data_IF_028488775126
#
_entry.id   IF_028488775126
#
_cell.length_a   1.000
_cell.length_b   1.000
_cell.length_c   1.000
_cell.angle_alpha   90.00
_cell.angle_beta   90.00
_cell.angle_gamma   90.00
#
_symmetry.space_group_name_H-M   'P 1'
#
loop_
_entity.id
_entity.type
_entity.pdbx_description
1 polymer ?
#
# COMPACT_ATOMS: atom_id res chain seq x y z
N UNK A 1 -23.75 2.71 -24.69
CA UNK A 1 -24.69 2.14 -23.31
C UNK A 1 -24.99 3.22 -22.47
N UNK A 2 -26.70 2.53 -21.87
CA UNK A 2 -26.91 3.84 -20.96
C UNK A 2 -26.42 3.97 -19.86
N UNK A 3 -26.72 5.04 -19.14
CA UNK A 3 -25.40 6.16 -18.41
C UNK A 3 -25.92 4.76 -17.21
N UNK A 4 -27.76 4.28 -16.69
CA UNK A 4 -28.20 3.50 -15.42
C UNK A 4 -27.22 1.82 -15.68
N UNK A 5 -26.95 1.82 -16.82
CA UNK A 5 -26.32 0.23 -17.06
C UNK A 5 -25.19 0.79 -16.71
N UNK A 6 -23.76 1.28 -17.55
CA UNK A 6 -22.85 1.85 -16.49
C UNK A 6 -22.78 1.73 -15.01
N UNK A 7 -23.98 2.67 -14.70
CA UNK A 7 -23.56 2.84 -12.96
C UNK A 7 -23.76 1.28 -12.48
N UNK A 8 -24.64 0.38 -12.65
CA UNK A 8 -25.12 -1.01 -12.30
C UNK A 8 -23.92 -1.89 -12.62
N UNK A 9 -22.99 -2.13 -13.84
CA UNK A 9 -22.13 -2.91 -14.17
C UNK A 9 -20.89 -1.94 -13.20
N UNK A 10 -20.74 -0.74 -12.79
CA UNK A 10 -19.82 -0.92 -11.69
C UNK A 10 -19.83 -0.88 -10.71
N UNK A 11 -21.38 -0.82 -9.83
CA UNK A 11 -21.95 -1.22 -8.76
C UNK A 11 -21.57 -3.01 -8.79
N UNK A 12 -21.79 -3.45 -9.74
CA UNK A 12 -21.54 -4.84 -9.43
C UNK A 12 -20.02 -5.48 -9.22
N UNK A 13 -19.34 -5.07 -9.93
CA UNK A 13 -17.70 -5.47 -10.00
C UNK A 13 -17.28 -4.68 -8.95
N UNK A 14 -17.64 -3.79 -8.47
CA UNK A 14 -16.88 -3.57 -6.72
C UNK A 14 -17.21 -4.20 -5.97
N UNK A 15 -19.21 -4.75 -5.75
CA UNK A 15 -19.63 -5.30 -4.95
C UNK A 15 -19.18 -6.87 -5.10
N UNK A 16 -18.53 -7.66 -6.45
CA UNK A 16 -17.61 -8.73 -6.38
C UNK A 16 -16.72 -8.51 -5.72
N UNK A 17 -15.76 -7.39 -6.06
CA UNK A 17 -14.58 -7.37 -5.45
C UNK A 17 -14.43 -6.82 -4.07
N UNK A 18 -15.56 -6.57 -3.18
CA UNK A 18 -15.55 -6.52 -1.75
C UNK A 18 -15.91 -7.67 -0.97
N UNK A 19 -16.43 -9.00 -1.77
CA UNK A 19 -16.77 -10.49 -1.87
C UNK A 19 -15.38 -10.87 -1.28
N UNK A 20 -14.15 -10.63 -2.13
CA UNK A 20 -12.97 -10.83 -2.21
C UNK A 20 -12.43 -10.36 -1.14
N UNK A 21 -12.15 -9.11 -1.10
CA UNK A 21 -11.30 -8.57 -0.10
C UNK A 21 -11.58 -8.88 1.09
N UNK A 22 -13.25 -9.26 1.40
CA UNK A 22 -13.77 -9.81 2.81
C UNK A 22 -12.84 -10.91 3.17
N UNK A 23 -12.94 -11.69 2.00
CA UNK A 23 -12.24 -13.28 2.60
C UNK A 23 -10.27 -13.02 2.56
N UNK A 24 -10.34 -12.39 1.91
CA UNK A 24 -8.62 -12.18 2.29
C UNK A 24 -8.74 -11.44 3.63
N UNK A 25 -9.17 -10.40 3.75
CA UNK A 25 -9.21 -9.49 5.48
C UNK A 25 -8.93 -10.52 6.45
N UNK A 26 -10.41 -11.73 6.02
CA UNK A 26 -10.73 -12.75 7.14
C UNK A 26 -9.54 -13.92 7.08
N UNK A 27 -8.55 -14.19 6.09
CA UNK A 27 -7.50 -14.59 6.19
C UNK A 27 -6.70 -14.22 6.76
N UNK A 28 -5.80 -12.81 6.85
CA UNK A 28 -5.16 -11.83 7.01
C UNK A 28 -4.85 -11.93 8.31
N UNK A 29 -6.05 -11.58 8.93
CA UNK A 29 -6.93 -11.79 10.58
C UNK A 29 -6.47 -13.39 10.85
N UNK A 30 -6.63 -14.08 10.18
CA UNK A 30 -6.87 -15.45 11.17
C UNK A 30 -5.24 -16.07 11.15
N UNK A 31 -4.46 -15.31 10.50
CA UNK A 31 -2.95 -15.66 10.30
C UNK A 31 -2.27 -14.76 10.94
N UNK A 32 -2.83 -13.73 11.50
CA UNK A 32 -2.24 -12.34 12.22
C UNK A 32 -1.23 -11.72 11.06
N UNK A 33 -1.38 -11.64 9.98
CA UNK A 33 -0.46 -10.70 8.77
C UNK A 33 -1.18 -9.51 9.06
N UNK A 34 -0.45 -8.95 8.78
CA UNK A 34 -0.73 -7.00 8.86
C UNK A 34 -0.48 -6.92 7.05
N UNK A 35 -1.52 -7.24 6.34
CA UNK A 35 -1.87 -6.54 5.07
C UNK A 35 -1.58 -5.00 4.70
N UNK A 36 -0.40 -4.32 4.18
CA UNK A 36 -0.67 -2.99 3.80
C UNK A 36 -0.59 -2.60 2.48
N UNK A 37 -1.33 -2.00 1.95
CA UNK A 37 -1.41 -1.51 0.32
C UNK A 37 -0.85 -0.36 0.05
N UNK A 38 0.39 0.05 -0.43
CA UNK A 38 1.07 0.59 -0.91
C UNK A 38 0.81 1.42 -2.50
N UNK A 39 0.18 2.87 -2.09
CA UNK A 39 -0.66 3.13 -3.54
C UNK A 39 0.24 4.66 -3.44
N UNK A 40 0.08 5.01 -4.98
CA UNK A 40 1.15 6.71 -5.35
C UNK A 40 1.07 6.91 -7.22
N UNK A 41 1.31 7.70 -6.94
CA UNK A 41 1.47 8.11 -8.86
C UNK A 41 2.64 6.87 -9.09
N UNK A 42 2.90 7.09 -10.50
CA UNK A 42 4.18 6.61 -10.98
C UNK A 42 5.48 6.94 -10.19
N UNK A 43 6.56 6.56 -10.71
CA UNK A 43 7.83 7.35 -9.68
C UNK A 43 7.85 7.77 -8.78
N UNK A 44 6.64 7.85 -7.99
CA UNK A 44 6.66 8.30 -6.70
C UNK A 44 7.98 7.87 -5.43
N UNK A 45 8.28 6.43 -5.84
CA UNK A 45 9.18 5.82 -5.20
C UNK A 45 8.94 4.64 -4.44
N UNK A 46 7.92 4.07 -4.49
CA UNK A 46 7.28 2.89 -3.77
C UNK A 46 7.97 1.71 -3.24
N UNK A 47 8.58 1.43 -4.87
CA UNK A 47 9.96 0.39 -4.72
C UNK A 47 10.95 0.43 -3.90
N UNK A 48 11.69 1.37 -3.85
CA UNK A 48 12.35 2.19 -3.61
C UNK A 48 12.52 2.30 -2.41
N UNK A 49 11.40 2.44 -1.66
CA UNK A 49 10.90 2.69 -0.09
C UNK A 49 10.47 1.30 0.42
N UNK A 50 10.17 0.42 -0.54
CA UNK A 50 9.84 -0.93 0.19
C UNK A 50 10.99 -1.74 0.07
N UNK A 51 12.28 -1.49 -0.47
CA UNK A 51 13.23 -2.74 -0.39
C UNK A 51 14.01 -1.62 0.56
N UNK A 52 14.04 -0.41 1.02
CA UNK A 52 14.53 0.57 1.76
C UNK A 52 14.23 -0.27 3.33
N UNK A 53 13.00 -0.43 3.16
CA UNK A 53 12.14 -1.02 4.26
C UNK A 53 11.90 -2.38 4.90
N UNK A 54 12.22 -3.44 3.59
CA UNK A 54 12.96 -4.60 4.20
C UNK A 54 13.86 -5.14 4.73
N UNK A 55 14.97 -4.46 3.82
CA UNK A 55 16.48 -4.14 4.23
C UNK A 55 16.66 -3.68 5.94
N UNK A 56 15.75 -2.99 6.47
CA UNK A 56 16.03 -2.20 7.37
C UNK A 56 15.44 -2.88 8.65
N UNK A 57 14.11 -3.84 8.19
CA UNK A 57 12.88 -4.94 8.53
C UNK A 57 14.02 -6.21 9.14
N UNK A 58 14.84 -6.57 8.20
CA UNK A 58 15.36 -7.81 8.23
C UNK A 58 15.80 -8.22 9.37
N UNK A 59 15.64 -9.35 9.17
CA UNK A 59 15.53 -10.32 10.57
C UNK A 59 14.60 -10.27 12.18
N UNK A 60 13.85 -8.74 11.87
CA UNK A 60 12.97 -8.60 12.78
C UNK A 60 11.61 -9.78 13.13
N UNK A 61 10.85 -9.29 11.78
CA UNK A 61 9.84 -10.82 11.56
C UNK A 61 9.39 -10.49 9.77
N UNK A 62 8.90 -12.33 9.26
CA UNK A 62 8.82 -12.16 8.24
C UNK A 62 7.94 -11.32 6.96
N UNK A 63 8.51 -11.14 6.39
CA UNK A 63 7.89 -10.32 4.99
C UNK A 63 7.96 -10.81 4.13
N UNK A 64 6.76 -10.12 3.51
CA UNK A 64 6.75 -10.73 2.14
C UNK A 64 5.67 -9.73 0.91
N UNK A 65 6.04 -9.71 -0.36
CA UNK A 65 5.64 -8.61 -1.08
C UNK A 65 4.51 -9.20 -2.50
N UNK A 66 3.76 -8.42 -2.83
CA UNK A 66 2.77 -9.08 -3.60
C UNK A 66 2.80 -7.55 -4.49
N UNK A 67 3.73 -8.02 -5.88
CA UNK A 67 4.10 -6.40 -6.82
C UNK A 67 3.10 -6.14 -7.70
N UNK A 68 2.61 -5.32 -7.96
CA UNK A 68 1.41 -5.57 -8.87
C UNK A 68 1.99 -4.28 -10.06
N UNK A 69 2.37 -4.53 -11.40
CA UNK A 69 2.32 -3.85 -12.52
C UNK A 69 1.91 -4.08 -13.69
N UNK A 70 1.94 -3.05 -14.42
CA UNK A 70 1.69 -3.33 -15.76
C UNK A 70 1.65 -4.40 -16.88
N UNK A 71 3.54 -4.49 -16.55
CA UNK A 71 4.11 -5.14 -17.45
C UNK A 71 5.64 -5.35 -17.16
N UNK A 72 6.51 -6.35 -17.07
CA UNK A 72 7.81 -6.68 -16.40
C UNK A 72 8.16 -7.57 -15.25
N UNK A 73 9.15 -7.75 -14.27
CA UNK A 73 9.19 -7.98 -13.27
C UNK A 73 10.05 -7.33 -12.45
N UNK A 74 10.59 -6.00 -13.44
CA UNK A 74 11.90 -5.38 -12.82
C UNK A 74 11.51 -5.10 -11.08
N UNK A 75 10.59 -4.55 -10.39
CA UNK A 75 10.18 -4.03 -9.39
C UNK A 75 10.02 -5.61 -8.43
N UNK A 76 9.48 -6.17 -8.81
CA UNK A 76 9.59 -7.50 -8.14
C UNK A 76 11.34 -8.55 -8.40
N UNK A 77 11.91 -8.21 -8.85
CA UNK A 77 13.65 -8.94 -9.20
C UNK A 77 14.03 -7.96 -7.80
N UNK A 78 14.16 -6.73 -8.19
CA UNK A 78 14.94 -5.83 -7.16
C UNK A 78 14.32 -6.12 -5.86
N UNK A 79 13.20 -6.19 -5.61
CA UNK A 79 12.24 -6.76 -4.27
C UNK A 79 12.94 -7.96 -3.88
N UNK A 80 13.31 -8.99 -4.65
CA UNK A 80 13.37 -10.64 -3.96
C UNK A 80 15.10 -10.16 -3.86
N UNK A 81 15.95 -9.06 -4.38
CA UNK A 81 17.16 -9.03 -4.23
C UNK A 81 17.07 -8.92 -2.50
N UNK A 82 16.17 -8.11 -2.13
CA UNK A 82 16.67 -7.77 -0.40
C UNK A 82 16.38 -9.02 0.44
N UNK A 83 16.25 -10.35 -0.13
CA UNK A 83 16.09 -11.23 0.61
C UNK A 83 14.40 -11.58 1.01
N UNK A 84 13.28 -10.77 0.22
CA UNK A 84 12.23 -10.97 0.76
C UNK A 84 11.72 -11.76 -0.13
N UNK A 85 10.42 -12.92 -0.45
CA UNK A 85 9.71 -13.43 -1.01
C UNK A 85 8.98 -12.39 -1.57
N UNK A 86 8.90 -12.59 -2.93
CA UNK A 86 7.86 -11.68 -3.43
C UNK A 86 7.46 -12.55 -5.04
N UNK A 87 6.43 -11.61 -5.47
CA UNK A 87 5.35 -12.24 -6.03
C UNK A 87 5.02 -11.17 -7.10
N UNK A 88 4.98 -10.88 -8.80
CA UNK A 88 4.57 -10.30 -9.47
C UNK A 88 2.88 -10.85 -10.17
N UNK A 89 2.56 -9.85 -10.04
CA UNK A 89 0.86 -9.66 -11.07
C UNK A 89 1.05 -8.83 -11.75
N UNK A 90 1.21 -9.29 -12.97
CA UNK A 90 1.07 -8.57 -14.23
C UNK A 90 -0.33 -8.02 -14.47
N UNK A 91 -0.65 -7.09 -14.29
CA UNK A 91 -2.12 -6.83 -14.79
C UNK A 91 -2.34 -6.68 -16.07
N UNK A 92 -1.49 -6.45 -16.92
CA UNK A 92 -1.97 -5.78 -18.17
C UNK A 92 -2.11 -4.46 -18.39
N UNK A 93 -3.33 -4.37 -19.24
CA UNK A 93 -3.97 -2.71 -19.75
C UNK A 93 -4.80 -2.59 -17.55
N UNK A 94 -4.63 -3.58 -17.05
CA UNK A 94 -5.27 -3.17 -15.53
C UNK A 94 -4.43 -1.87 -15.39
N UNK A 95 -5.30 -1.29 -14.35
CA UNK A 95 -4.86 0.41 -13.79
C UNK A 95 -4.80 0.52 -12.46
N UNK A 96 -4.84 -0.97 -11.53
CA UNK A 96 -5.29 -1.27 -10.14
C UNK A 96 -5.22 -3.18 -9.80
N UNK A 97 -4.89 -3.39 -8.59
CA UNK A 97 -4.90 -4.67 -8.18
C UNK A 97 -6.23 -4.68 -7.66
N UNK A 98 -6.65 -6.01 -7.64
CA UNK A 98 -8.51 -6.09 -6.89
C UNK A 98 -8.02 -7.15 -5.96
N UNK A 99 -8.91 -7.46 -5.34
CA UNK A 99 -8.91 -8.40 -4.42
C UNK A 99 -8.94 -10.06 -4.69
N UNK A 100 -9.32 -10.12 -6.07
CA UNK A 100 -9.36 -11.48 -6.41
C UNK A 100 -7.41 -12.02 -7.02
N UNK A 101 -6.93 -10.54 -7.63
CA UNK A 101 -5.85 -10.72 -7.40
C UNK A 101 -4.59 -11.05 -6.66
N UNK A 102 -5.28 -10.26 -5.86
CA UNK A 102 -4.38 -10.91 -4.00
C UNK A 102 -4.68 -11.74 -3.86
N UNK A 103 -5.89 -12.19 -3.33
CA UNK A 103 -6.22 -13.24 -2.87
C UNK A 103 -5.62 -14.91 -3.49
N UNK A 104 -5.10 -14.55 -5.20
CA UNK A 104 -4.60 -16.03 -5.85
C UNK A 104 -3.21 -15.81 -5.74
N UNK A 105 -2.49 -14.61 -5.26
CA UNK A 105 -0.95 -14.57 -5.29
C UNK A 105 -0.76 -14.74 -4.08
N UNK A 106 -1.08 -14.31 -3.05
CA UNK A 106 -1.41 -15.20 -2.00
C UNK A 106 -1.49 -16.71 -1.22
N UNK A 107 -2.37 -17.18 -2.25
CA UNK A 107 -2.18 -18.78 -2.43
C UNK A 107 -0.66 -19.12 -2.93
N UNK A 108 -0.40 -18.47 -3.84
CA UNK A 108 1.11 -18.84 -4.40
C UNK A 108 1.92 -18.67 -3.72
N UNK A 109 2.33 -17.35 -3.09
CA UNK A 109 3.39 -16.74 -2.15
C UNK A 109 3.02 -17.55 -1.00
N UNK A 110 2.17 -17.74 -0.38
CA UNK A 110 1.82 -18.31 1.11
C UNK A 110 2.53 -17.69 2.08
N UNK A 111 2.43 -16.52 2.49
CA UNK A 111 3.55 -15.75 3.54
C UNK A 111 3.38 -16.80 5.13
N UNK A 112 4.22 -16.70 5.68
CA UNK A 112 4.36 -17.02 6.96
C UNK A 112 3.43 -16.05 7.46
N UNK A 113 2.05 -17.17 8.61
CA UNK A 113 1.65 -16.79 9.64
C UNK A 113 2.52 -15.56 10.56
N UNK A 114 1.74 -14.42 11.31
CA UNK A 114 2.40 -13.21 11.63
C UNK A 114 3.17 -12.48 10.76
N UNK A 115 3.56 -12.92 9.73
CA UNK A 115 4.33 -11.89 8.82
C UNK A 115 3.61 -10.03 8.80
N UNK A 116 4.20 -9.22 8.05
CA UNK A 116 3.91 -8.39 7.11
C UNK A 116 3.45 -8.80 5.69
N UNK A 117 2.71 -8.52 4.45
CA UNK A 117 2.53 -8.65 3.84
C UNK A 117 2.41 -7.52 3.15
N UNK A 118 3.30 -6.89 1.92
CA UNK A 118 3.30 -5.56 1.45
C UNK A 118 2.71 -5.34 0.15
N UNK A 119 1.41 -4.87 -0.33
CA UNK A 119 1.17 -4.99 -1.29
C UNK A 119 1.25 -3.94 -2.43
N UNK A 120 2.32 -3.86 -3.22
CA UNK A 120 2.90 -2.37 -4.13
C UNK A 120 1.91 -2.67 -5.20
N UNK A 121 1.32 -1.60 -4.98
CA UNK A 121 -0.04 -1.61 -6.24
C UNK A 121 0.56 -0.69 -7.49
N UNK A 122 -0.58 -0.59 -8.39
CA UNK A 122 -0.09 0.26 -9.52
C UNK A 122 0.21 1.72 -9.42
N UNK A 123 1.18 2.21 -9.97
CA UNK A 123 1.35 3.52 -9.89
C UNK A 123 -0.25 3.99 -10.58
N UNK A 124 -0.56 4.01 -9.55
CA UNK A 124 -1.77 5.04 -9.93
C UNK A 124 -3.17 5.94 -8.39
N UNK A 125 -3.50 6.63 -8.83
CA UNK A 125 -4.18 7.36 -7.71
C UNK A 125 -5.52 7.67 -7.96
N UNK A 126 -6.20 7.05 -8.97
CA UNK A 126 -7.56 6.85 -9.19
C UNK A 126 -7.75 5.64 -9.07
N UNK A 127 -7.84 4.89 -10.10
CA UNK A 127 -8.48 3.64 -9.99
C UNK A 127 -8.05 2.64 -8.21
N UNK A 128 -6.86 2.79 -7.74
CA UNK A 128 -6.91 1.62 -6.26
C UNK A 128 -7.51 2.39 -5.91
N UNK A 129 -8.28 3.77 -5.19
CA UNK A 129 -8.73 4.26 -4.84
C UNK A 129 -10.44 3.52 -4.18
N UNK A 130 -10.80 2.90 -5.12
CA UNK A 130 -12.19 1.82 -5.38
C UNK A 130 -12.06 0.40 -4.97
N UNK A 131 -10.76 0.26 -4.60
CA UNK A 131 -10.79 -1.25 -4.65
C UNK A 131 -10.18 -1.79 -3.52
N UNK A 132 -10.71 -2.39 -2.75
CA UNK A 132 -10.32 -2.94 -1.41
C UNK A 132 -9.64 -3.81 -1.61
N UNK A 133 -8.63 -4.44 -1.00
CA UNK A 133 -7.96 -5.53 -1.15
C UNK A 133 -7.66 -6.24 -0.32
N UNK A 134 -8.45 -6.32 0.74
CA UNK A 134 -8.45 -6.76 1.92
C UNK A 134 -7.79 -6.50 3.07
N UNK A 135 -6.64 -5.35 2.84
CA UNK A 135 -6.05 -4.73 3.40
C UNK A 135 -5.92 -4.03 4.93
N UNK A 136 -5.73 -4.16 5.96
CA UNK A 136 -5.33 -3.78 7.20
C UNK A 136 -5.29 -2.43 6.95
N UNK A 137 -4.34 -1.61 6.32
CA UNK A 137 -4.19 -0.78 5.95
C UNK A 137 -3.94 0.08 4.32
N UNK A 138 -4.43 1.13 3.95
CA UNK A 138 -4.11 1.96 2.72
C UNK A 138 -3.09 2.50 2.90
N UNK A 139 -1.55 3.00 2.49
CA UNK A 139 -0.62 3.59 2.99
C UNK A 139 -0.73 4.48 1.12
N UNK A 140 -0.85 5.56 1.42
CA UNK A 140 -0.73 6.40 0.07
C UNK A 140 0.72 7.04 0.33
N UNK A 141 1.89 7.05 -0.77
CA UNK A 141 2.90 7.79 -0.95
C UNK A 141 2.61 8.60 -2.01
N UNK A 142 3.17 10.23 -1.47
CA UNK A 142 3.17 11.40 -2.18
C UNK A 142 4.68 11.94 -2.26
N UNK A 143 5.08 11.69 -3.70
CA UNK A 143 6.64 12.45 -3.60
C UNK A 143 6.76 13.71 -3.69
N UNK A 144 7.56 14.99 -2.99
CA UNK A 144 7.46 15.94 -3.26
C UNK A 144 8.13 16.42 -4.41
N UNK A 145 8.02 15.89 -5.61
CA UNK A 145 8.38 16.29 -6.75
C UNK A 145 6.96 16.45 -7.84
N UNK A 146 5.67 16.02 -7.18
CA UNK A 146 4.04 15.93 -7.56
C UNK A 146 3.61 17.32 -7.44
N UNK A 147 3.81 18.28 -6.82
CA UNK A 147 3.00 19.10 -5.89
C UNK A 147 1.78 19.46 -4.99
N UNK A 148 1.78 20.59 -3.70
CA UNK A 148 1.21 20.65 -2.79
C UNK A 148 -0.36 20.24 -3.21
N UNK A 149 -0.49 20.23 -4.00
CA UNK A 149 -2.17 20.04 -4.49
C UNK A 149 -2.60 18.38 -4.68
N UNK A 150 -2.12 17.75 -4.76
CA UNK A 150 -2.39 16.26 -5.19
C UNK A 150 -3.49 15.88 -4.44
N UNK A 151 -3.41 16.40 -2.88
CA UNK A 151 -4.48 15.74 -1.98
C UNK A 151 -6.20 16.29 -2.51
N UNK A 152 -5.90 17.25 -2.93
CA UNK A 152 -7.25 18.15 -3.43
C UNK A 152 -7.96 17.66 -5.00
N UNK A 153 -6.85 17.17 -5.77
CA UNK A 153 -6.91 16.53 -7.05
C UNK A 153 -7.14 15.09 -7.21
N UNK A 154 -6.89 14.76 -6.25
CA UNK A 154 -7.10 12.98 -5.90
C UNK A 154 -7.72 12.79 -4.95
N UNK A 155 -8.93 13.37 -4.63
CA UNK A 155 -9.74 13.46 -2.73
C UNK A 155 -10.25 11.82 -2.54
N UNK A 156 -10.31 11.26 -3.39
CA UNK A 156 -10.99 9.60 -3.38
C UNK A 156 -9.64 9.04 -2.60
N UNK A 157 -8.46 8.94 -3.21
CA UNK A 157 -7.43 8.31 -2.80
C UNK A 157 -6.94 8.44 -1.64
N UNK A 158 -6.47 10.23 -1.23
CA UNK A 158 -6.33 10.42 0.15
C UNK A 158 -7.65 10.31 1.20
N UNK A 159 -8.56 10.34 1.00
CA UNK A 159 -9.53 9.90 1.75
C UNK A 159 -10.07 8.88 2.00
N UNK A 160 -9.29 7.75 1.51
CA UNK A 160 -9.03 5.65 1.69
C UNK A 160 -7.98 5.74 2.21
N UNK A 161 -6.85 6.73 2.33
CA UNK A 161 -5.58 6.26 2.92
C UNK A 161 -5.65 6.33 4.45
N UNK A 162 -5.01 5.48 5.15
CA UNK A 162 -5.14 5.79 6.95
C UNK A 162 -3.78 6.52 7.38
N UNK A 163 -2.75 6.66 6.00
CA UNK A 163 -1.44 7.18 6.14
C UNK A 163 -0.62 7.57 5.01
N UNK A 164 -0.64 8.67 5.01
CA UNK A 164 0.30 9.53 3.64
C UNK A 164 1.50 9.46 4.15
N UNK A 165 2.82 9.04 3.26
CA UNK A 165 3.90 8.85 3.26
C UNK A 165 4.27 10.42 2.25
N UNK A 166 5.25 11.48 2.86
CA UNK A 166 5.59 12.69 1.74
C UNK A 166 7.38 12.28 1.83
N UNK A 167 7.73 11.53 0.55
CA UNK A 167 8.62 10.94 0.51
C UNK A 167 9.38 11.67 -0.20
N UNK A 168 10.71 12.02 -0.71
CA UNK A 168 11.81 12.54 -1.28
C UNK A 168 12.13 13.91 -0.81
N UNK A 169 12.14 13.84 0.39
CA UNK A 169 12.23 14.77 1.11
C UNK A 169 13.78 15.73 1.27
N UNK A 170 14.45 14.48 1.04
CA UNK A 170 16.12 14.99 0.32
C UNK A 170 16.08 15.79 -0.77
N UNK A 171 15.11 15.91 -1.13
CA UNK A 171 14.99 16.83 -2.78
C UNK A 171 14.35 18.27 -2.30
N UNK A 172 13.77 18.60 -1.10
CA UNK A 172 13.04 19.70 -0.56
C UNK A 172 14.23 21.16 -0.98
N UNK A 173 15.52 20.99 -0.47
CA UNK A 173 16.74 21.67 -1.05
C UNK A 173 16.58 22.54 -2.33
N UNK A 174 16.21 21.33 -3.51
CA UNK A 174 16.00 21.51 -4.71
C UNK A 174 14.65 21.98 -5.86
N UNK A 175 13.86 22.32 -4.86
CA UNK A 175 12.91 22.60 -5.06
C UNK A 175 11.67 23.96 -4.41
N UNK A 176 10.78 24.34 -4.74
CA UNK A 176 9.88 25.15 -4.07
C UNK A 176 8.44 24.38 -3.76
N UNK A 177 8.78 23.16 -2.72
CA UNK A 177 7.47 22.53 -2.19
C UNK A 177 7.33 23.15 -0.94
N UNK A 178 6.18 23.21 -0.95
CA UNK A 178 5.84 23.22 0.63
C UNK A 178 5.42 22.39 1.47
N UNK A 179 6.09 21.47 2.12
CA UNK A 179 5.38 20.27 3.11
C UNK A 179 4.49 20.70 3.84
N UNK A 180 4.47 21.77 4.62
CA UNK A 180 3.22 21.99 5.70
C UNK A 180 1.82 22.47 4.98
N UNK A 181 1.91 22.96 3.75
CA UNK A 181 0.86 23.06 2.59
C UNK A 181 0.71 21.74 2.48
N UNK A 182 1.06 21.00 1.96
CA UNK A 182 0.57 19.54 1.38
C UNK A 182 0.33 18.85 2.51
N UNK A 183 0.74 18.53 3.73
CA UNK A 183 0.12 18.21 4.98
C UNK A 183 -1.30 18.35 4.85
N UNK A 184 -1.09 20.10 5.01
CA UNK A 184 -2.64 20.67 5.28
C UNK A 184 -3.72 20.63 4.45
N UNK A 185 -3.42 20.27 2.87
CA UNK A 185 -4.17 19.80 1.96
C UNK A 185 -4.59 18.02 2.21
N UNK A 186 -4.15 17.46 2.36
CA UNK A 186 -4.06 16.06 2.87
C UNK A 186 -5.00 15.90 4.21
N UNK A 187 -4.91 16.62 5.07
CA UNK A 187 -5.87 17.24 6.26
C UNK A 187 -7.10 17.58 5.53
N UNK A 188 -7.39 18.65 5.09
CA UNK A 188 -9.10 18.82 4.50
C UNK A 188 -9.32 17.56 3.95
N UNK A 189 -9.07 17.04 2.93
CA UNK A 189 -9.31 15.33 2.54
C UNK A 189 -9.84 14.66 3.67
N UNK A 190 -8.71 14.43 4.49
CA UNK A 190 -8.55 13.59 5.62
C UNK A 190 -8.46 13.99 6.60
N UNK A 191 -9.33 14.46 7.56
CA UNK A 191 -8.65 14.68 9.05
C UNK A 191 -8.18 14.05 10.03
N UNK A 192 -8.45 12.58 9.47
CA UNK A 192 -7.78 11.42 10.44
C UNK A 192 -6.58 10.97 9.94
N UNK A 193 -5.89 11.46 9.09
CA UNK A 193 -4.78 10.40 8.23
C UNK A 193 -3.36 10.92 8.81
N UNK A 194 -3.05 10.32 8.96
CA UNK A 194 -1.49 9.97 9.61
C UNK A 194 -0.62 10.53 8.37
N UNK A 195 0.14 11.79 8.69
CA UNK A 195 1.44 12.05 7.66
C UNK A 195 2.60 11.89 8.29
N UNK A 196 3.67 11.28 7.54
CA UNK A 196 4.84 11.02 7.62
C UNK A 196 6.06 11.87 6.50
N UNK A 197 6.89 12.52 7.31
CA UNK A 197 8.26 12.78 5.95
C UNK A 197 8.85 11.49 6.16
N UNK A 198 9.31 11.44 4.55
CA UNK A 198 10.27 10.26 4.48
C UNK A 198 11.34 10.46 3.57
N UNK A 199 12.37 10.16 3.48
CA UNK A 199 13.61 9.88 2.49
C UNK A 199 14.29 8.44 2.41
N UNK A 200 13.50 7.61 1.05
CA UNK A 200 14.01 6.40 1.07
C UNK A 200 15.34 6.12 0.85
N UNK A 201 16.15 7.63 0.48
CA UNK A 201 17.18 7.21 -0.01
C UNK A 201 18.40 7.78 0.71
N UNK A 202 18.17 8.94 1.84
CA UNK A 202 18.69 9.24 2.86
C UNK A 202 18.98 8.01 4.37
N UNK A 203 17.23 7.61 4.17
CA UNK A 203 16.99 6.94 5.36
C UNK A 203 16.22 7.68 6.46
N UNK A 204 16.09 9.75 6.08
CA UNK A 204 15.62 10.67 6.83
C UNK A 204 13.82 9.61 7.17
N UNK A 205 13.83 10.10 8.45
CA UNK A 205 12.00 9.78 8.43
C UNK A 205 11.79 8.41 8.74
N UNK A 206 12.65 7.19 8.10
CA UNK A 206 12.37 5.89 8.50
C UNK A 206 11.87 5.56 9.28
N UNK A 207 12.76 5.80 10.72
CA UNK A 207 12.60 4.98 11.89
C UNK A 207 10.72 5.31 12.13
N UNK A 208 9.94 6.36 12.14
CA UNK A 208 9.13 6.62 12.00
C UNK A 208 7.92 5.94 11.70
N UNK A 209 8.19 5.72 10.22
CA UNK A 209 7.91 4.77 9.70
C UNK A 209 7.64 3.40 10.34
N UNK A 210 8.68 2.42 10.38
CA UNK A 210 8.85 1.45 10.68
C UNK A 210 8.51 1.45 12.20
N UNK A 211 8.57 2.29 12.74
CA UNK A 211 7.73 2.28 14.67
C UNK A 211 6.18 1.99 14.26
N UNK A 212 5.80 2.96 13.34
CA UNK A 212 4.09 2.45 12.45
C UNK A 212 4.07 1.60 12.59
N UNK A 213 4.86 0.23 11.26
CA UNK A 213 4.10 -0.68 10.58
C UNK A 213 4.78 -1.57 12.09
N UNK A 214 5.79 -1.61 12.81
CA UNK A 214 6.09 -2.19 14.76
C UNK A 214 4.60 -2.43 15.20
N UNK A 215 3.95 -1.22 15.69
CA UNK A 215 2.62 -0.79 16.31
C UNK A 215 1.54 -1.45 15.43
N UNK A 216 1.56 -1.26 14.00
CA UNK A 216 0.59 -1.23 13.16
C UNK A 216 0.50 -3.37 13.46
N UNK A 217 1.40 -3.66 13.27
CA UNK A 217 1.65 -5.68 13.24
C UNK A 217 1.04 -6.25 14.72
N UNK A 218 1.76 -5.51 15.82
CA UNK A 218 1.44 -5.31 17.02
C UNK A 218 -0.62 -5.97 17.36
N UNK A 219 -1.16 -4.67 16.86
CA UNK A 219 -2.54 -4.59 16.67
C UNK A 219 -3.08 -5.91 15.83
N UNK A 220 -2.22 -6.44 14.61
CA UNK A 220 -2.60 -7.06 13.65
C UNK A 220 -2.39 -8.50 14.66
N UNK A 221 -1.70 -8.56 15.00
CA UNK A 221 -1.42 -10.36 16.27
C UNK A 221 -2.26 -10.07 17.31
N UNK A 222 -2.88 -8.80 18.11
CA UNK A 222 -3.63 -9.07 19.13
C UNK A 222 -5.39 -9.43 18.43
N UNK A 223 -5.07 -9.34 17.62
CA UNK A 223 -6.45 -9.33 16.92
C UNK A 223 -6.90 -11.17 16.25
N UNK A 224 -5.60 -12.13 16.33
CA UNK A 224 -5.50 -13.14 16.07
C UNK A 224 -6.24 -14.32 16.96
N UNK A 225 -7.30 -14.97 16.76
CA UNK A 225 -7.94 -16.10 17.73
C UNK A 225 -6.89 -16.96 18.59
N UNK A 226 -6.55 -16.98 19.57
CA UNK A 226 -6.04 -18.16 20.02
C UNK A 226 -6.11 -19.67 19.79
N UNK A 227 -5.09 -19.52 18.71
CA UNK A 227 -4.88 -21.27 18.76
C UNK A 227 -4.69 -21.77 20.21
N UNK A 228 -5.89 -22.69 20.62
CA UNK A 228 -5.60 -23.45 21.80
C UNK A 228 -4.84 -24.20 21.21
N UNK A 229 -3.19 -24.77 22.07
CA UNK A 229 -2.66 -26.05 21.69
C UNK A 229 -3.17 -26.71 22.17
N UNK A 230 -3.33 -27.21 20.72
CA UNK A 230 -3.10 -29.21 20.98
C UNK A 230 -2.24 -30.19 21.65
#
# INVERSE_FOLDING_TARGET
>A
MSQARLIQLEADILGKNNGYAAANRARFAKAGILALNLVSSPGSGKTTLLCRTLALLAGEFPCAVIEGDQQTSADADRIRATGAPAIQINTGKGCHLDGHMVGHAVDHLNPPDASVLFIENVGNLVCPAAFDLGEAHKVAILSVTEGEDKPLKYPDMFAAADLVLINKTDLLPHLDFDVDLAMANARKVNHRVRLLQVSARTGEGMAAWLDWIRGARLMALSGRPSQAAE
#
